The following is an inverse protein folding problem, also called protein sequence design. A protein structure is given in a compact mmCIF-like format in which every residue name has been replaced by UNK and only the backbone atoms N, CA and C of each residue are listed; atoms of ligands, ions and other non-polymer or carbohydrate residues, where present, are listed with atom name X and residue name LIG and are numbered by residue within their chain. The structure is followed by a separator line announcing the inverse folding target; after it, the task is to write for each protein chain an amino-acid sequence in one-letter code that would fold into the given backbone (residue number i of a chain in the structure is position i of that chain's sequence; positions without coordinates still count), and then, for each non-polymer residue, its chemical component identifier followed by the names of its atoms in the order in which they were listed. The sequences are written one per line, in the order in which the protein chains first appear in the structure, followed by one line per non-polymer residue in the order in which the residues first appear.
data_IF_078586201727
#
_entry.id   IF_078586201727
#
_cell.length_a   1.000
_cell.length_b   1.000
_cell.length_c   1.000
_cell.angle_alpha   90.00
_cell.angle_beta   90.00
_cell.angle_gamma   90.00
#
_symmetry.space_group_name_H-M   'P 1'
#
loop_
_entity.id
_entity.type
_entity.pdbx_description
1 polymer ?
#
# COMPACT_ATOMS: atom_id res chain seq x y z
N UNK A 1 -12.40 62.87 34.36
CA UNK A 1 -13.38 62.49 33.67
C UNK A 1 -12.32 61.37 32.67
N UNK A 2 -12.73 60.44 32.69
CA UNK A 2 -13.59 59.58 32.39
C UNK A 2 -13.34 59.16 30.40
N UNK A 3 -13.34 58.16 30.06
CA UNK A 3 -13.71 57.09 29.82
C UNK A 3 -12.65 55.72 29.25
N UNK A 4 -12.14 55.04 29.68
CA UNK A 4 -11.82 53.48 29.74
C UNK A 4 -12.34 52.93 28.17
N UNK A 5 -11.74 52.65 27.88
CA UNK A 5 -12.28 51.26 26.44
C UNK A 5 -10.92 50.01 26.34
N UNK A 6 -11.96 48.67 26.53
CA UNK A 6 -11.50 47.62 26.71
C UNK A 6 -12.38 46.84 25.78
N UNK A 7 -11.55 46.50 24.91
CA UNK A 7 -12.47 45.12 24.26
C UNK A 7 -12.57 44.03 24.62
N UNK A 8 -13.82 43.38 24.97
CA UNK A 8 -14.11 42.46 25.09
C UNK A 8 -13.33 40.99 24.63
N UNK A 9 -13.42 39.88 25.60
CA UNK A 9 -13.09 38.95 25.22
C UNK A 9 -14.18 37.69 24.68
N UNK A 10 -14.14 37.25 23.96
CA UNK A 10 -15.39 35.83 23.23
C UNK A 10 -15.43 34.90 24.45
N UNK A 11 -16.17 34.95 25.00
CA UNK A 11 -17.20 33.96 25.72
C UNK A 11 -17.35 32.69 24.87
N UNK A 12 -16.73 31.53 24.61
CA UNK A 12 -17.02 30.28 24.14
C UNK A 12 -16.71 28.84 25.04
N UNK A 13 -16.82 29.04 26.51
CA UNK A 13 -16.88 27.83 27.22
C UNK A 13 -18.10 27.86 27.71
N UNK A 14 -18.48 26.09 27.45
CA UNK A 14 -19.65 25.58 27.71
C UNK A 14 -20.94 24.95 26.72
N UNK A 15 -20.26 24.02 25.99
CA UNK A 15 -21.56 23.26 25.08
C UNK A 15 -20.88 21.51 25.21
N UNK A 16 -20.78 20.59 26.06
CA UNK A 16 -21.03 19.27 25.65
C UNK A 16 -20.14 18.82 26.25
N UNK A 17 -19.34 18.72 27.61
CA UNK A 17 -19.33 17.71 28.19
C UNK A 17 -20.48 17.01 28.72
N UNK A 18 -21.35 16.01 28.61
CA UNK A 18 -21.86 14.63 29.80
C UNK A 18 -22.71 14.14 28.89
N UNK A 19 -22.77 12.69 29.12
CA UNK A 19 -23.54 11.73 29.17
C UNK A 19 -23.17 11.12 27.64
N UNK A 20 -22.98 9.65 27.44
CA UNK A 20 -23.62 8.23 27.94
C UNK A 20 -22.52 7.34 27.79
N UNK A 21 -22.75 6.74 29.19
CA UNK A 21 -22.07 5.91 29.82
C UNK A 21 -23.42 4.53 28.92
N UNK A 22 -23.53 3.46 28.92
CA UNK A 22 -24.36 2.61 28.54
C UNK A 22 -24.13 2.51 27.39
N UNK A 23 -23.77 0.87 26.98
CA UNK A 23 -24.04 -0.27 26.58
C UNK A 23 -23.02 -1.47 26.16
N UNK A 24 -22.94 -2.37 27.29
CA UNK A 24 -22.61 -3.55 27.06
C UNK A 24 -23.05 -4.59 26.17
N UNK A 25 -22.63 -6.35 25.67
CA UNK A 25 -23.19 -7.03 25.33
C UNK A 25 -23.17 -7.08 23.83
N UNK A 26 -22.53 -7.24 23.43
CA UNK A 26 -22.92 -8.56 22.05
C UNK A 26 -21.26 -9.53 22.36
N UNK A 27 -20.77 -10.50 22.74
CA UNK A 27 -21.92 -11.58 22.88
C UNK A 27 -22.48 -12.08 21.64
N UNK A 28 -21.35 -12.84 20.54
CA UNK A 28 -21.82 -13.39 19.45
C UNK A 28 -20.96 -14.83 19.73
N UNK A 29 -21.31 -15.87 20.03
CA UNK A 29 -20.66 -17.10 19.75
C UNK A 29 -20.71 -17.56 18.31
N UNK A 30 -19.17 -18.18 17.96
CA UNK A 30 -18.91 -18.84 16.81
C UNK A 30 -18.11 -19.91 17.19
N UNK A 31 -18.75 -21.16 17.33
CA UNK A 31 -18.42 -22.55 17.29
C UNK A 31 -17.58 -23.01 16.87
N UNK A 32 -15.47 -23.20 17.67
CA UNK A 32 -14.36 -23.95 17.74
C UNK A 32 -14.98 -25.61 17.22
N UNK A 33 -15.48 -25.89 16.14
CA UNK A 33 -15.62 -27.38 15.85
C UNK A 33 -14.75 -27.72 14.65
N UNK A 34 -14.23 -29.00 15.14
CA UNK A 34 -13.72 -30.35 14.54
C UNK A 34 -12.05 -29.80 14.11
N UNK A 35 -11.03 -30.50 14.97
CA UNK A 35 -10.20 -31.18 14.96
C UNK A 35 -11.05 -32.58 13.52
N UNK A 36 -10.34 -32.81 12.54
CA UNK A 36 -10.22 -33.94 11.95
C UNK A 36 -9.56 -33.56 10.67
N UNK A 37 -7.88 -34.25 10.55
CA UNK A 37 -7.37 -35.09 10.61
C UNK A 37 -7.74 -35.22 8.58
N UNK A 38 -6.28 -35.88 8.30
CA UNK A 38 -5.86 -36.59 7.07
C UNK A 38 -5.34 -35.63 5.54
N UNK A 39 -4.63 -36.91 5.22
CA UNK A 39 -3.55 -36.81 3.70
C UNK A 39 -3.21 -35.64 2.73
N UNK A 40 -1.99 -35.69 3.18
CA UNK A 40 -0.81 -36.00 2.02
C UNK A 40 -0.85 -36.61 0.85
N UNK A 41 -1.20 -36.36 -0.02
CA UNK A 41 -0.11 -37.50 -1.35
C UNK A 41 0.81 -36.96 -1.35
N UNK A 42 1.40 -38.01 -1.20
CA UNK A 42 2.73 -38.61 -1.73
C UNK A 42 2.70 -38.86 -3.02
N UNK A 43 3.45 -38.62 -4.28
CA UNK A 43 2.97 -39.25 -5.52
C UNK A 43 3.51 -38.20 -6.26
N UNK A 44 4.15 -38.77 -7.35
CA UNK A 44 5.30 -39.74 -8.45
C UNK A 44 6.19 -38.86 -8.59
N UNK A 45 7.49 -38.95 -8.70
CA UNK A 45 8.28 -38.98 -10.23
C UNK A 45 7.98 -39.78 -11.21
N UNK A 46 7.78 -39.17 -12.41
CA UNK A 46 7.87 -39.83 -13.48
C UNK A 46 8.58 -39.74 -14.17
N UNK A 47 10.38 -40.22 -14.45
CA UNK A 47 11.37 -39.58 -15.63
C UNK A 47 11.23 -40.39 -16.88
N UNK A 48 10.06 -40.44 -18.03
CA UNK A 48 10.48 -40.64 -19.06
C UNK A 48 10.00 -40.07 -20.53
N UNK A 49 10.53 -39.90 -21.89
CA UNK A 49 11.02 -40.65 -22.47
C UNK A 49 12.14 -39.54 -23.31
N UNK A 50 13.22 -40.31 -24.14
CA UNK A 50 14.04 -39.65 -25.32
C UNK A 50 12.93 -40.01 -26.14
N UNK A 51 13.14 -39.24 -27.37
CA UNK A 51 12.15 -39.40 -28.40
C UNK A 51 13.69 -38.73 -29.45
N UNK A 52 14.61 -39.55 -30.04
CA UNK A 52 15.54 -39.28 -30.99
C UNK A 52 14.10 -39.18 -31.85
N UNK A 53 14.00 -38.00 -33.05
CA UNK A 53 12.93 -37.92 -33.93
C UNK A 53 13.97 -36.99 -35.37
N UNK A 54 14.22 -37.67 -36.20
CA UNK A 54 15.26 -36.75 -37.24
C UNK A 54 14.36 -35.80 -38.15
N UNK A 55 15.32 -35.05 -38.75
CA UNK A 55 15.13 -34.63 -40.30
C UNK A 55 13.71 -33.67 -40.23
N UNK A 56 14.63 -32.22 -40.69
CA UNK A 56 14.35 -31.72 -41.32
C UNK A 56 12.89 -30.92 -42.50
N UNK A 57 13.41 -29.81 -42.26
CA UNK A 57 12.19 -28.97 -43.31
C UNK A 57 12.96 -27.66 -43.30
N UNK A 58 13.31 -27.28 -44.37
CA UNK A 58 13.53 -25.70 -45.21
C UNK A 58 13.24 -24.64 -44.51
N UNK A 59 13.89 -23.50 -44.30
CA UNK A 59 13.53 -22.49 -44.84
C UNK A 59 11.97 -21.99 -44.64
N UNK A 60 11.47 -21.69 -43.46
CA UNK A 60 10.13 -21.19 -43.05
C UNK A 60 10.86 -19.47 -42.18
N UNK A 61 10.86 -18.62 -43.72
CA UNK A 61 11.66 -17.33 -43.06
C UNK A 61 10.47 -17.06 -41.41
N UNK A 62 11.67 -17.07 -40.35
CA UNK A 62 11.01 -16.60 -39.42
C UNK A 62 10.20 -15.34 -39.40
N UNK A 63 9.30 -14.84 -39.73
CA UNK A 63 8.66 -13.56 -39.59
C UNK A 63 8.40 -13.46 -38.55
N UNK A 64 9.53 -12.84 -37.67
CA UNK A 64 9.55 -12.58 -36.28
C UNK A 64 8.57 -11.60 -36.18
N UNK A 65 7.17 -11.74 -35.84
CA UNK A 65 6.10 -10.91 -35.85
C UNK A 65 6.51 -9.91 -34.71
N UNK A 66 6.09 -8.67 -35.04
CA UNK A 66 6.96 -7.32 -34.20
C UNK A 66 6.69 -7.35 -32.88
N UNK A 67 7.59 -7.62 -31.84
CA UNK A 67 7.14 -7.99 -30.31
C UNK A 67 5.78 -6.90 -30.34
N UNK A 68 5.09 -7.47 -29.42
CA UNK A 68 3.82 -6.75 -28.87
C UNK A 68 4.50 -5.23 -28.08
N UNK A 69 3.89 -4.21 -28.64
CA UNK A 69 4.51 -2.95 -28.18
C UNK A 69 4.22 -2.89 -26.61
N UNK A 70 4.67 -3.00 -25.51
CA UNK A 70 4.18 -2.87 -24.04
C UNK A 70 3.10 -1.59 -24.09
N UNK A 71 2.55 -1.69 -22.85
CA UNK A 71 2.03 -0.50 -22.57
C UNK A 71 2.99 -0.06 -21.78
N UNK A 72 2.84 1.38 -21.79
CA UNK A 72 3.59 2.02 -20.80
C UNK A 72 3.52 1.82 -19.26
N UNK A 73 2.85 1.40 -18.78
CA UNK A 73 2.46 0.89 -17.77
C UNK A 73 3.19 -0.72 -17.41
N UNK A 74 3.49 -0.95 -18.46
CA UNK A 74 4.05 -2.77 -18.37
C UNK A 74 5.37 -2.21 -18.06
N UNK A 75 6.08 -1.18 -18.61
CA UNK A 75 7.08 -0.70 -19.15
C UNK A 75 7.36 0.08 -17.53
N UNK A 76 6.31 0.61 -17.35
CA UNK A 76 7.00 1.39 -15.74
C UNK A 76 6.52 0.07 -14.86
N UNK A 77 6.17 -0.72 -14.46
CA UNK A 77 6.36 -2.04 -13.85
C UNK A 77 7.26 -2.58 -13.79
N UNK A 78 7.60 -3.30 -15.11
CA UNK A 78 8.77 -3.89 -15.15
C UNK A 78 10.26 -3.17 -14.81
N UNK A 79 10.40 -1.60 -14.78
CA UNK A 79 11.20 -0.62 -14.58
C UNK A 79 11.35 -0.85 -12.85
N UNK A 80 10.27 -1.20 -12.53
CA UNK A 80 10.32 -0.83 -10.63
C UNK A 80 10.20 -2.04 -10.35
N UNK A 81 10.08 -3.39 -10.73
CA UNK A 81 10.80 -4.92 -10.39
C UNK A 81 11.94 -4.74 -10.45
N UNK A 82 12.52 -3.77 -11.16
CA UNK A 82 13.85 -3.99 -11.88
C UNK A 82 14.71 -3.34 -10.57
N UNK A 83 14.28 -2.29 -10.27
CA UNK A 83 14.89 -1.79 -9.40
C UNK A 83 14.95 -2.20 -7.98
N UNK A 84 16.21 -2.20 -7.80
CA UNK A 84 16.79 -2.99 -6.40
C UNK A 84 16.07 -2.05 -4.80
N UNK A 85 16.39 -0.50 -5.23
CA UNK A 85 16.17 0.48 -4.40
C UNK A 85 14.45 0.82 -4.08
N UNK A 86 13.94 1.25 -2.75
CA UNK A 86 12.97 1.63 -2.83
C UNK A 86 13.19 3.11 -3.47
N UNK A 87 13.62 3.89 -2.84
CA UNK A 87 13.54 5.27 -3.29
C UNK A 87 13.89 5.46 -5.03
N UNK A 88 14.29 4.86 -5.49
CA UNK A 88 13.88 4.41 -7.24
C UNK A 88 12.62 3.85 -7.53
N UNK A 89 12.01 2.74 -6.70
CA UNK A 89 10.70 2.66 -7.22
C UNK A 89 9.89 3.43 -7.03
N UNK A 90 10.22 4.21 -5.59
CA UNK A 90 9.20 5.79 -5.22
C UNK A 90 9.27 6.52 -6.18
N UNK A 91 10.13 6.82 -7.06
CA UNK A 91 10.48 7.72 -8.12
C UNK A 91 9.87 7.42 -9.52
N UNK A 92 9.92 5.63 -9.61
CA UNK A 92 9.10 5.48 -11.01
C UNK A 92 7.92 5.75 -11.25
N UNK A 93 7.18 5.31 -9.98
CA UNK A 93 5.74 5.64 -9.85
C UNK A 93 5.06 7.07 -10.01
N UNK A 94 5.78 7.92 -8.84
CA UNK A 94 5.47 9.06 -9.07
C UNK A 94 5.77 9.58 -10.47
N UNK A 95 7.03 9.37 -11.15
CA UNK A 95 7.06 9.92 -12.35
C UNK A 95 6.02 9.58 -13.68
N UNK A 96 5.69 8.11 -13.63
CA UNK A 96 4.55 8.00 -14.25
C UNK A 96 3.32 8.44 -14.41
N UNK A 97 2.59 8.56 -12.96
CA UNK A 97 1.24 9.32 -12.11
C UNK A 97 1.20 10.66 -12.62
N UNK A 98 2.63 11.74 -12.81
CA UNK A 98 2.90 12.63 -13.15
C UNK A 98 2.72 12.73 -14.80
N UNK A 99 3.40 11.56 -15.53
CA UNK A 99 3.33 11.80 -17.21
C UNK A 99 1.48 11.21 -17.73
N UNK A 100 1.37 10.73 -17.26
CA UNK A 100 0.22 9.82 -17.43
C UNK A 100 -1.37 10.05 -16.25
N UNK A 101 -1.98 11.03 -16.19
CA UNK A 101 -3.26 11.43 -15.25
C UNK A 101 -4.09 10.93 -15.80
N UNK A 102 -4.34 10.04 -16.78
CA UNK A 102 -6.05 9.94 -17.21
C UNK A 102 -5.38 8.60 -17.62
N UNK A 103 -4.27 7.72 -17.40
CA UNK A 103 -4.63 6.24 -17.22
C UNK A 103 -5.19 5.59 -16.84
N UNK A 104 -5.83 4.86 -17.83
CA UNK A 104 -6.76 3.41 -17.04
C UNK A 104 -5.99 2.90 -16.09
N UNK A 105 -4.48 3.06 -15.77
CA UNK A 105 -3.52 2.20 -15.05
C UNK A 105 -3.23 2.75 -13.78
N UNK A 106 -4.13 4.14 -13.65
CA UNK A 106 -3.52 5.00 -12.52
C UNK A 106 -3.70 4.64 -11.12
N UNK A 107 -4.94 3.80 -10.99
CA UNK A 107 -5.22 3.29 -10.02
C UNK A 107 -4.17 2.15 -9.27
N UNK A 108 -3.60 1.03 -10.29
CA UNK A 108 -3.10 0.15 -9.67
C UNK A 108 -1.67 1.24 -10.10
N UNK A 109 -1.34 2.11 -10.08
CA UNK A 109 0.01 2.68 -10.01
C UNK A 109 -0.01 3.41 -8.57
N UNK A 110 -0.74 4.03 -8.08
CA UNK A 110 -1.25 4.65 -6.94
C UNK A 110 -1.27 3.45 -5.74
N UNK A 111 -1.82 2.16 -5.83
CA UNK A 111 -1.49 0.99 -5.08
C UNK A 111 -0.03 0.51 -4.94
N UNK A 112 0.53 0.64 -6.29
CA UNK A 112 1.97 0.14 -5.98
C UNK A 112 3.15 1.25 -5.52
N UNK A 113 2.54 2.37 -5.23
CA UNK A 113 2.89 3.85 -4.85
C UNK A 113 3.16 3.44 -3.48
N UNK A 114 1.64 3.22 -3.30
CA UNK A 114 1.53 3.12 -1.72
C UNK A 114 1.96 2.28 -0.62
N UNK A 115 2.03 1.00 -1.73
CA UNK A 115 2.99 -0.30 -0.85
C UNK A 115 4.51 -0.02 -0.91
N UNK A 116 4.87 0.80 -1.98
CA UNK A 116 6.33 1.24 -2.25
C UNK A 116 6.57 2.25 -0.56
N UNK A 117 5.72 3.31 -0.55
CA UNK A 117 6.19 4.34 0.65
C UNK A 117 5.86 3.54 1.72
N UNK A 118 4.89 2.54 2.24
CA UNK A 118 4.39 1.83 3.20
C UNK A 118 6.00 1.11 3.81
N UNK A 119 6.60 0.44 2.52
CA UNK A 119 7.72 -0.22 2.66
C UNK A 119 9.15 0.84 3.17
N UNK A 120 9.25 1.92 2.81
CA UNK A 120 10.27 3.09 3.37
C UNK A 120 10.22 3.32 4.64
N UNK A 121 9.14 3.71 4.90
CA UNK A 121 8.44 4.23 6.06
C UNK A 121 9.19 2.90 7.13
N UNK A 122 9.18 2.37 6.95
CA UNK A 122 10.07 1.11 8.01
C UNK A 122 11.68 1.62 8.32
N UNK A 123 12.09 2.19 6.94
CA UNK A 123 13.21 2.10 7.22
C UNK A 123 13.64 4.51 7.69
N UNK A 124 12.37 4.45 7.37
CA UNK A 124 12.43 6.08 7.67
C UNK A 124 13.09 6.47 9.10
N UNK A 125 13.92 7.46 9.31
CA UNK A 125 13.58 7.78 10.89
C UNK A 125 13.28 9.73 10.29
N UNK A 126 13.00 10.22 9.08
CA UNK A 126 12.41 11.55 9.27
C UNK A 126 10.97 11.57 9.71
N UNK A 127 10.88 12.49 10.21
CA UNK A 127 9.26 12.38 10.56
C UNK A 127 8.27 13.03 9.14
N UNK A 128 8.86 14.17 9.02
CA UNK A 128 8.04 14.76 7.65
C UNK A 128 8.05 13.34 6.47
N UNK A 129 8.70 13.05 6.53
CA UNK A 129 8.36 11.44 5.17
C UNK A 129 7.11 10.94 5.76
N UNK A 130 7.43 10.21 7.05
CA UNK A 130 5.84 9.55 7.37
C UNK A 130 4.78 10.04 7.38
N UNK A 131 4.68 11.72 7.81
CA UNK A 131 3.19 12.90 7.88
C UNK A 131 3.04 12.84 6.30
N UNK A 132 3.88 12.63 5.26
CA UNK A 132 3.80 12.87 3.76
C UNK A 132 2.92 11.27 3.63
N UNK A 133 4.06 10.45 3.92
CA UNK A 133 3.37 8.72 3.30
C UNK A 133 1.90 8.61 4.36
N UNK A 134 1.93 8.96 5.40
CA UNK A 134 0.18 8.80 5.90
C UNK A 134 -0.96 9.92 5.67
N UNK A 135 -0.50 11.08 4.86
CA UNK A 135 -1.54 12.09 4.11
C UNK A 135 -1.97 11.41 2.57
N UNK A 136 -0.80 10.92 2.06
CA UNK A 136 -0.81 9.73 0.81
C UNK A 136 -1.95 8.79 0.72
N UNK A 137 -2.18 8.18 2.03
CA UNK A 137 -2.83 7.04 2.32
C UNK A 137 -4.41 7.50 2.75
N UNK A 138 -4.50 8.56 2.99
CA UNK A 138 -5.44 9.45 3.29
C UNK A 138 -6.38 9.87 2.15
N UNK A 139 -5.91 10.74 1.61
CA UNK A 139 -5.96 11.89 0.19
C UNK A 139 -6.52 10.52 -1.16
N UNK A 140 -5.87 8.97 -0.83
CA UNK A 140 -5.87 7.52 -1.75
C UNK A 140 -6.62 6.61 -1.18
N UNK A 141 -7.45 6.83 -0.05
CA UNK A 141 -8.04 5.86 1.07
C UNK A 141 -9.44 5.50 -0.09
N UNK A 142 -10.22 5.89 -1.27
CA UNK A 142 -11.30 5.71 -1.85
C UNK A 142 -10.33 4.90 -3.27
N UNK A 143 -9.41 5.08 -3.71
CA UNK A 143 -8.53 4.01 -4.43
C UNK A 143 -7.97 2.67 -3.51
N UNK A 144 -7.51 3.13 -2.62
CA UNK A 144 -6.85 2.12 -2.22
C UNK A 144 -7.16 1.12 -1.29
N UNK A 145 -8.76 1.33 -0.63
CA UNK A 145 -9.14 0.43 0.40
C UNK A 145 -9.78 -0.58 -0.48
N UNK A 146 -10.47 -0.71 -2.33
CA UNK A 146 -10.82 -1.63 -2.99
C UNK A 146 -9.72 -2.49 -3.64
N UNK A 147 -8.71 -1.55 -3.65
CA UNK A 147 -7.55 -2.70 -4.58
C UNK A 147 -6.99 -3.30 -3.67
N UNK A 148 -6.03 -2.61 -2.16
CA UNK A 148 -5.37 -3.80 -1.16
C UNK A 148 -6.63 -4.62 -0.50
N UNK A 149 -7.56 -4.31 -0.12
CA UNK A 149 -8.54 -4.93 0.75
C UNK A 149 -8.65 -3.96 2.07
N UNK A 150 -9.74 -4.13 2.52
CA UNK A 150 -10.42 -2.82 3.37
C UNK A 150 -9.89 -2.93 4.75
N UNK A 151 -9.09 -4.30 5.15
CA UNK A 151 -8.55 -4.68 6.52
C UNK A 151 -6.88 -4.29 6.32
N UNK A 152 -6.54 -4.80 5.24
CA UNK A 152 -5.12 -4.06 4.94
C UNK A 152 -5.08 -3.08 4.62
N UNK A 153 -5.76 -1.87 3.71
CA UNK A 153 -5.64 -0.53 4.25
C UNK A 153 -6.02 -0.13 5.68
N UNK A 154 -6.60 -0.50 6.50
CA UNK A 154 -6.70 -0.30 8.00
C UNK A 154 -5.76 -0.38 8.87
N UNK A 155 -5.09 -1.66 8.62
CA UNK A 155 -3.67 -2.12 9.23
C UNK A 155 -2.51 -1.30 8.49
N UNK A 156 -2.40 -0.53 7.44
CA UNK A 156 -1.05 0.07 6.98
C UNK A 156 -1.41 1.41 7.48
N UNK A 157 -2.87 1.76 7.43
CA UNK A 157 -3.15 3.43 8.29
C UNK A 157 -2.72 3.59 9.47
N UNK A 158 -3.01 2.87 10.35
CA UNK A 158 -3.02 2.74 11.90
C UNK A 158 -1.22 2.01 12.36
N UNK A 159 -0.99 1.17 11.19
CA UNK A 159 0.54 1.18 11.65
C UNK A 159 1.51 2.31 11.09
N UNK A 160 1.43 3.42 10.20
CA UNK A 160 2.10 4.60 9.60
C UNK A 160 1.51 5.59 11.37
N UNK A 161 0.52 5.19 11.36
CA UNK A 161 -0.06 6.82 12.73
C UNK A 161 1.11 6.04 14.32
N UNK A 162 1.19 4.64 14.16
CA UNK A 162 2.00 4.24 15.29
C UNK A 162 3.65 4.69 15.03
N UNK A 163 4.36 4.24 14.42
CA UNK A 163 5.24 4.72 13.50
C UNK A 163 5.55 6.57 14.01
N UNK A 164 4.54 7.20 13.33
CA UNK A 164 4.88 8.72 13.54
C UNK A 164 4.50 9.28 14.83
N UNK A 165 3.89 8.21 15.55
CA UNK A 165 3.83 9.06 17.12
C UNK A 165 4.53 8.74 18.06
N UNK A 166 5.59 7.18 17.27
CA UNK A 166 6.73 6.89 18.46
C UNK A 166 7.69 7.61 17.92
N UNK A 167 7.99 7.96 17.03
CA UNK A 167 8.83 9.09 16.29
C UNK A 167 8.89 10.54 17.23
N UNK A 168 7.72 11.19 17.02
CA UNK A 168 7.04 12.22 17.73
C UNK A 168 7.57 12.35 19.38
N UNK A 169 7.21 10.83 20.04
CA UNK A 169 7.47 11.09 21.34
C UNK A 169 9.45 10.41 21.46
N UNK A 170 9.77 10.47 20.68
CA UNK A 170 11.23 10.00 20.89
C UNK A 170 11.89 10.92 21.67
N UNK A 171 12.68 11.41 22.61
CA UNK A 171 13.45 12.11 23.26
C UNK A 171 14.71 12.51 22.68
N UNK A 172 14.72 13.83 21.49
CA UNK A 172 16.04 14.30 20.85
C UNK A 172 16.98 14.36 22.00
N UNK A 173 18.13 12.98 21.67
CA UNK A 173 19.28 12.77 22.28
C UNK A 173 20.28 13.77 21.33
N UNK A 174 20.57 15.40 22.08
CA UNK A 174 21.36 15.90 21.54
C UNK A 174 23.03 15.17 20.82
N UNK A 175 23.46 15.27 20.15
CA UNK A 175 24.44 14.51 20.18
C UNK A 175 26.06 15.40 20.93
#
# INVERSE_FOLDING_TARGET
MKAKDQPAAPKEESALRQEVKILSAADRETEAQGRDDEARPSRSRAAVSSAEGRVGVSGLGKRSAPAPKLSQYDETLQRAQQASDLKTREKIWRDFLKSDPDSSYRALAISHLAQTLAATSDSTTKLDQLEKNLAYFQNHAATLRPLMGAQQFEHELVRLQTLLNIRRNEPIKKP
#
